data_IF_636155167495
#
_entry.id   IF_636155167495
#
_cell.length_a   1.000
_cell.length_b   1.000
_cell.length_c   1.000
_cell.angle_alpha   90.00
_cell.angle_beta   90.00
_cell.angle_gamma   90.00
#
_symmetry.space_group_name_H-M   'P 1'
#
loop_
_entity.id
_entity.type
_entity.pdbx_description
1 polymer ?
#
# COMPACT_ATOMS: atom_id res chain seq x y z
N UNK A 1 57.23 -22.15 -10.86
CA UNK A 1 57.39 -23.37 -10.07
C UNK A 1 56.18 -22.73 -8.66
N UNK A 2 55.26 -23.13 -9.07
CA UNK A 2 54.36 -24.25 -9.00
C UNK A 2 54.93 -24.91 -7.56
N UNK A 3 53.78 -25.23 -7.09
CA UNK A 3 53.50 -26.21 -5.99
C UNK A 3 52.11 -26.28 -5.67
N UNK A 4 51.14 -27.09 -6.22
CA UNK A 4 50.24 -27.17 -5.63
C UNK A 4 49.98 -29.06 -5.10
N UNK A 5 49.34 -29.41 -3.40
CA UNK A 5 49.40 -30.41 -3.35
C UNK A 5 47.84 -30.13 -2.93
N UNK A 6 46.57 -30.31 -3.01
CA UNK A 6 45.83 -31.53 -3.35
C UNK A 6 46.03 -32.54 -1.57
N UNK A 7 45.05 -33.39 -1.04
CA UNK A 7 44.02 -33.64 -1.07
C UNK A 7 43.45 -34.30 -0.17
N UNK A 8 42.00 -33.62 0.51
CA UNK A 8 41.23 -34.58 0.57
C UNK A 8 40.44 -35.30 2.25
N UNK A 9 39.42 -34.74 2.26
CA UNK A 9 38.48 -35.76 3.07
C UNK A 9 38.20 -35.32 4.52
N UNK A 10 37.23 -35.81 5.02
CA UNK A 10 36.35 -35.20 4.78
C UNK A 10 35.48 -35.11 6.90
N UNK A 11 33.64 -34.92 6.12
CA UNK A 11 33.11 -35.06 7.30
C UNK A 11 32.95 -34.09 8.32
N UNK A 12 31.51 -32.91 8.53
CA UNK A 12 30.54 -33.27 8.26
C UNK A 12 30.06 -32.17 9.41
N UNK A 13 28.37 -31.44 8.67
CA UNK A 13 27.54 -30.76 8.97
C UNK A 13 27.88 -29.19 10.17
N UNK A 14 28.10 -28.22 9.84
CA UNK A 14 27.13 -27.30 10.06
C UNK A 14 26.12 -26.03 8.64
N UNK A 15 25.37 -26.59 8.36
CA UNK A 15 23.91 -26.18 8.05
C UNK A 15 23.98 -24.97 8.63
N UNK A 16 24.86 -23.83 8.22
CA UNK A 16 24.61 -22.52 8.81
C UNK A 16 23.92 -21.97 8.04
N UNK A 17 22.32 -22.09 7.65
CA UNK A 17 20.98 -21.69 7.35
C UNK A 17 21.54 -19.78 7.61
N UNK A 18 22.02 -19.07 7.03
CA UNK A 18 21.75 -17.63 7.02
C UNK A 18 20.01 -17.49 7.13
N UNK A 19 19.90 -17.43 8.30
CA UNK A 19 18.10 -16.93 8.15
C UNK A 19 18.48 -15.89 7.72
N UNK A 20 18.39 -15.17 6.81
CA UNK A 20 17.95 -13.36 6.79
C UNK A 20 16.83 -13.13 7.55
N UNK A 21 17.86 -12.12 8.20
CA UNK A 21 16.89 -11.42 9.35
C UNK A 21 15.72 -11.41 8.44
N UNK A 22 14.25 -11.74 8.44
CA UNK A 22 13.02 -11.23 7.98
C UNK A 22 13.20 -9.63 8.93
N UNK A 23 12.92 -8.67 7.67
CA UNK A 23 12.69 -7.19 8.36
C UNK A 23 11.57 -7.38 8.94
N UNK A 24 11.61 -7.53 9.96
CA UNK A 24 10.48 -6.73 10.88
C UNK A 24 10.44 -5.65 11.47
N UNK A 25 9.92 -4.69 10.63
CA UNK A 25 10.07 -3.32 10.66
C UNK A 25 9.12 -2.90 9.66
N UNK A 26 7.46 -2.67 9.86
CA UNK A 26 7.03 -1.81 10.24
C UNK A 26 5.53 -1.96 10.21
N UNK A 27 5.03 -2.63 11.15
CA UNK A 27 3.47 -3.45 11.34
C UNK A 27 2.72 -2.04 12.02
N UNK A 28 3.23 -1.01 12.76
CA UNK A 28 3.01 -0.31 13.64
C UNK A 28 3.23 0.74 12.74
N UNK A 29 3.52 1.41 11.57
CA UNK A 29 3.27 2.79 10.81
C UNK A 29 2.56 2.41 9.75
N UNK A 30 2.15 1.24 9.35
CA UNK A 30 0.94 1.15 8.46
C UNK A 30 -0.56 1.47 8.50
N UNK A 31 -1.06 1.01 10.05
CA UNK A 31 -2.05 1.23 10.19
C UNK A 31 -2.52 3.04 10.68
N UNK A 32 -1.90 3.27 11.02
CA UNK A 32 -1.99 5.23 11.19
C UNK A 32 -2.06 5.57 9.97
N UNK A 33 -1.09 5.84 9.16
CA UNK A 33 -1.59 6.31 7.60
C UNK A 33 -2.63 6.44 6.96
N UNK A 34 -3.26 4.59 7.03
CA UNK A 34 -4.33 4.48 6.06
C UNK A 34 -5.49 5.27 7.08
N UNK A 35 -5.37 5.33 8.58
CA UNK A 35 -6.43 6.07 8.72
C UNK A 35 -6.57 7.26 8.42
N UNK A 36 -5.31 8.06 8.69
CA UNK A 36 -5.64 9.55 8.22
C UNK A 36 -5.80 9.52 6.65
N UNK A 37 -5.07 8.69 5.42
CA UNK A 37 -5.57 8.70 3.87
C UNK A 37 -7.18 8.91 4.67
N UNK A 38 -7.89 7.55 5.38
CA UNK A 38 -9.23 7.30 5.02
C UNK A 38 -10.06 8.94 5.30
N UNK A 39 -9.32 9.74 6.64
CA UNK A 39 -9.72 10.48 7.39
C UNK A 39 -9.51 11.97 6.22
N UNK A 40 -8.60 12.00 5.58
CA UNK A 40 -8.46 13.32 4.30
C UNK A 40 -9.43 12.90 3.52
N UNK A 41 -9.86 12.03 2.66
CA UNK A 41 -11.17 11.70 1.50
C UNK A 41 -12.06 11.92 2.21
N UNK A 42 -12.72 12.20 3.58
CA UNK A 42 -14.06 12.11 4.03
C UNK A 42 -13.95 13.92 3.65
N UNK A 43 -15.82 13.71 3.10
CA UNK A 43 -16.14 15.15 2.33
C UNK A 43 -15.81 15.33 0.82
N UNK A 44 -14.75 14.19 0.18
CA UNK A 44 -14.21 14.93 -0.74
C UNK A 44 -15.27 14.05 -1.66
N UNK A 45 -14.99 14.33 -3.25
CA UNK A 45 -15.48 13.64 -4.34
C UNK A 45 -14.54 12.99 -5.40
N UNK A 46 -14.64 11.98 -5.85
CA UNK A 46 -13.99 11.60 -6.87
C UNK A 46 -14.68 10.77 -8.19
N UNK A 47 -14.37 11.13 -9.43
CA UNK A 47 -15.08 10.73 -10.73
C UNK A 47 -14.31 10.49 -11.53
N UNK A 48 -14.79 9.21 -12.44
CA UNK A 48 -14.34 8.73 -13.52
C UNK A 48 -14.96 7.73 -14.29
N UNK A 49 -15.18 7.81 -15.64
CA UNK A 49 -15.83 7.32 -16.29
C UNK A 49 -17.47 7.42 -16.08
N UNK A 50 -18.11 8.05 -15.74
CA UNK A 50 -19.19 8.86 -15.64
C UNK A 50 -19.98 8.12 -14.17
N UNK A 51 -18.78 7.42 -13.41
CA UNK A 51 -19.19 7.14 -12.31
C UNK A 51 -18.69 8.21 -11.16
N UNK A 52 -19.36 8.73 -10.31
CA UNK A 52 -18.85 9.80 -9.26
C UNK A 52 -18.79 8.62 -7.88
N UNK A 53 -18.16 9.37 -6.71
CA UNK A 53 -18.26 8.41 -5.52
C UNK A 53 -17.63 9.83 -4.65
N UNK A 54 -18.62 9.89 -3.81
CA UNK A 54 -18.55 11.13 -2.27
C UNK A 54 -17.87 10.09 -0.92
N UNK A 55 -17.09 10.10 0.00
CA UNK A 55 -16.98 9.87 0.89
C UNK A 55 -17.56 10.19 1.77
N UNK A 56 -18.49 9.96 2.71
CA UNK A 56 -19.45 10.40 3.23
C UNK A 56 -18.68 10.10 4.66
N UNK A 57 -18.60 8.31 4.91
CA UNK A 57 -18.02 7.74 6.44
C UNK A 57 -16.94 6.58 6.21
N UNK A 58 -16.29 6.59 7.46
CA UNK A 58 -14.83 5.70 7.50
C UNK A 58 -15.80 3.99 7.01
N UNK A 59 -16.68 4.09 7.23
CA UNK A 59 -17.87 2.88 7.38
C UNK A 59 -18.02 2.24 6.08
N UNK A 60 -17.86 3.00 4.81
CA UNK A 60 -18.39 2.68 3.87
C UNK A 60 -16.71 2.35 2.67
N UNK A 61 -15.13 2.19 3.72
CA UNK A 61 -14.52 1.35 3.27
C UNK A 61 -14.52 -0.08 4.00
N UNK A 62 -14.76 -0.72 3.04
CA UNK A 62 -15.23 -2.52 3.15
C UNK A 62 -13.43 -2.69 3.33
N UNK A 63 -12.77 -2.39 2.17
CA UNK A 63 -10.92 -3.24 2.37
C UNK A 63 -10.71 -1.43 1.80
N UNK A 64 -9.00 -1.97 2.03
CA UNK A 64 -8.06 -0.10 2.12
C UNK A 64 -6.37 -1.16 1.86
N UNK A 65 -5.75 -0.99 0.78
CA UNK A 65 -4.35 -1.09 1.37
C UNK A 65 -3.85 -0.17 0.24
N UNK A 66 -2.70 0.29 1.26
CA UNK A 66 -1.49 0.58 0.04
C UNK A 66 -0.35 -0.35 -0.46
N UNK A 67 -0.90 0.19 -2.16
CA UNK A 67 -0.91 -0.65 -3.03
C UNK A 67 1.09 -0.27 -3.31
N UNK A 68 1.21 0.91 -3.34
CA UNK A 68 2.44 1.24 -3.36
C UNK A 68 3.30 2.87 -2.41
N UNK A 69 4.42 3.33 -1.69
CA UNK A 69 4.33 4.49 -1.11
C UNK A 69 5.63 5.03 -1.61
N UNK A 70 5.70 5.85 -2.12
CA UNK A 70 6.90 6.88 -2.53
C UNK A 70 7.39 8.37 -1.59
N UNK A 71 8.34 8.26 -1.41
CA UNK A 71 9.02 9.73 -0.35
C UNK A 71 10.17 10.13 -1.40
N UNK A 72 9.90 11.27 -1.27
CA UNK A 72 11.54 12.18 -1.47
C UNK A 72 11.31 13.49 -0.94
N UNK A 73 11.86 14.33 -0.51
CA UNK A 73 11.93 15.44 0.57
C UNK A 73 10.65 15.64 0.87
N UNK A 74 9.59 16.32 0.48
CA UNK A 74 8.89 16.91 1.42
C UNK A 74 7.19 16.34 0.57
N UNK A 75 7.83 15.24 -0.30
CA UNK A 75 6.42 14.79 -1.28
C UNK A 75 6.35 13.90 -0.93
N UNK A 76 5.29 13.21 -0.58
CA UNK A 76 5.01 11.98 0.00
C UNK A 76 3.62 11.31 -1.41
N UNK A 77 3.93 10.43 -1.97
CA UNK A 77 2.72 9.82 -2.79
C UNK A 77 2.23 7.92 -2.42
N UNK A 78 1.32 8.32 -2.45
CA UNK A 78 0.17 6.91 -2.17
C UNK A 78 -0.15 6.57 -3.39
N UNK A 79 0.01 4.96 -3.79
CA UNK A 79 -1.26 4.45 -4.13
C UNK A 79 -1.63 3.66 -3.12
N UNK A 80 -3.15 3.91 -3.99
CA UNK A 80 -3.61 3.12 -2.86
C UNK A 80 -5.48 2.79 -3.16
N UNK A 81 -6.06 0.68 -3.23
CA UNK A 81 -7.13 0.00 -3.56
C UNK A 81 -7.41 0.37 -1.94
N UNK A 82 -9.38 0.90 -3.04
CA UNK A 82 -10.49 0.17 -1.72
C UNK A 82 -11.41 0.03 -2.35
N UNK A 83 -12.29 -0.78 -1.35
CA UNK A 83 -13.73 -1.43 -1.66
C UNK A 83 -14.43 -0.72 -0.96
N UNK A 84 -15.75 -0.15 -1.29
CA UNK A 84 -16.25 1.12 -1.14
C UNK A 84 -17.79 0.50 -1.26
N UNK A 85 -18.52 0.52 -0.71
CA UNK A 85 -20.02 0.16 0.06
C UNK A 85 -20.76 1.33 0.32
N UNK A 86 -21.79 1.66 -0.42
CA UNK A 86 -22.54 2.56 0.19
C UNK A 86 -23.72 2.30 1.05
N UNK A 87 -23.99 3.45 1.92
CA UNK A 87 -24.89 2.64 3.28
C UNK A 87 -26.43 2.41 2.52
N UNK A 88 -26.92 2.60 1.33
CA UNK A 88 -28.29 2.72 0.83
C UNK A 88 -28.35 1.90 0.01
N UNK A 89 -27.21 1.86 -0.58
CA UNK A 89 -27.19 1.20 -2.33
C UNK A 89 -26.50 -0.59 -2.63
N UNK A 90 -26.02 -0.79 -1.71
CA UNK A 90 -25.93 -2.64 -1.25
C UNK A 90 -24.71 -2.70 -2.98
N UNK A 91 -24.40 -1.71 -3.58
CA UNK A 91 -23.73 -1.46 -4.63
C UNK A 91 -21.61 -1.83 -4.13
N UNK A 92 -20.68 -2.31 -4.92
CA UNK A 92 -19.73 -2.24 -4.43
C UNK A 92 -18.82 -1.81 -5.67
N UNK A 93 -18.06 -0.47 -4.94
CA UNK A 93 -17.10 0.20 -6.06
C UNK A 93 -15.84 -0.79 -5.67
N UNK A 94 -14.75 -0.54 -6.43
CA UNK A 94 -13.58 -0.81 -6.81
C UNK A 94 -12.70 0.74 -7.07
N UNK A 95 -11.73 0.94 -5.93
CA UNK A 95 -11.29 2.41 -6.30
C UNK A 95 -9.82 2.06 -6.31
N UNK A 96 -9.33 2.58 -7.34
CA UNK A 96 -7.65 3.09 -7.18
C UNK A 96 -7.09 4.62 -7.44
N UNK A 97 -6.86 4.96 -5.82
CA UNK A 97 -5.96 6.51 -6.24
C UNK A 97 -4.30 6.48 -6.14
N UNK A 98 -4.22 7.99 -6.76
CA UNK A 98 -3.02 8.12 -6.65
C UNK A 98 -2.67 9.26 -5.81
N UNK A 99 -2.61 9.23 -4.98
CA UNK A 99 -2.51 10.61 -3.72
C UNK A 99 -1.03 11.49 -3.47
N UNK A 100 -0.94 12.45 -3.69
CA UNK A 100 0.27 13.05 -3.46
C UNK A 100 0.28 13.98 -1.74
N UNK A 101 0.92 14.04 -1.12
CA UNK A 101 0.81 14.65 0.23
C UNK A 101 2.30 15.95 -0.38
N UNK A 102 1.81 16.82 0.35
CA UNK A 102 3.04 17.53 0.71
C UNK A 102 2.65 18.20 2.50
N UNK A 103 3.55 18.19 3.00
CA UNK A 103 3.79 19.16 4.36
C UNK A 103 2.69 18.40 4.97
N UNK A 104 2.22 16.75 4.96
CA UNK A 104 0.90 16.53 5.52
C UNK A 104 -0.45 16.86 4.92
N UNK A 105 -0.80 17.58 4.02
CA UNK A 105 -1.63 18.08 3.35
C UNK A 105 -2.00 17.12 1.73
N UNK A 106 -2.76 16.83 1.38
CA UNK A 106 -3.71 16.23 0.20
C UNK A 106 -2.87 17.67 -0.70
N UNK A 107 -2.40 17.56 -1.60
CA UNK A 107 -2.20 18.57 -2.75
C UNK A 107 -2.84 17.84 -3.95
N UNK A 108 -2.95 16.48 -4.21
CA UNK A 108 -3.13 15.85 -5.41
C UNK A 108 -4.03 14.70 -5.79
N UNK A 109 -4.89 14.32 -5.79
CA UNK A 109 -5.61 13.28 -6.16
C UNK A 109 -5.67 12.76 -7.53
N UNK A 110 -5.52 11.77 -7.94
CA UNK A 110 -5.45 11.01 -9.68
C UNK A 110 -6.29 10.06 -9.48
N UNK A 111 -7.25 9.76 -10.12
CA UNK A 111 -8.61 8.62 -10.09
C UNK A 111 -7.72 7.59 -10.65
N UNK A 112 -6.73 6.39 -10.77
CA UNK A 112 -6.55 5.80 -11.34
C UNK A 112 -7.75 4.85 -12.17
N UNK A 113 -8.30 4.19 -11.00
CA UNK A 113 -9.84 3.46 -11.14
C UNK A 113 -10.93 3.58 -10.71
N UNK A 114 -12.18 3.53 -11.21
CA UNK A 114 -13.46 3.25 -10.50
C UNK A 114 -14.38 3.22 -11.12
N UNK A 115 -14.60 2.03 -10.66
CA UNK A 115 -15.63 0.53 -10.89
C UNK A 115 -16.69 0.11 -10.01
N UNK A 116 -17.89 -0.15 -10.24
CA UNK A 116 -18.82 -1.03 -9.73
C UNK A 116 -17.62 -2.86 -9.90
N UNK A 117 -18.26 -3.33 -9.05
CA UNK A 117 -17.77 -5.26 -8.76
C UNK A 117 -18.51 -5.99 -9.18
N UNK A 118 -19.85 -5.57 -8.60
CA UNK A 118 -21.49 -6.60 -9.04
C UNK A 118 -22.45 -6.16 -8.11
#
# INVERSE_FOLDING_TARGET
>A
METCKKVCILWLLFSQISVCPLLSWSLVGESGIENQIKQDLLGRYIQKNGVTWKFDSLSEFQSFQILNKYEINDIKEYEVKMELKGYDQGEIFLAILLMTYRSEKIRKILVKDLRQLR
#
